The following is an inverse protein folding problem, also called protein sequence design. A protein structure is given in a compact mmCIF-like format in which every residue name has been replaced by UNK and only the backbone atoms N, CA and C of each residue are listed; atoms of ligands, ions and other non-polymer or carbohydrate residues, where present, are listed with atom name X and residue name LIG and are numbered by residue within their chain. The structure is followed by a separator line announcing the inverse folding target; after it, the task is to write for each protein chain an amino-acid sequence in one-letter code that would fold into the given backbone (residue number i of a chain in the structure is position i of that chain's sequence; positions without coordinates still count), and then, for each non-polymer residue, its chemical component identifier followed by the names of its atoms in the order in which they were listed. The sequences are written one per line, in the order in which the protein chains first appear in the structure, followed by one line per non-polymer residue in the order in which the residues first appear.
data_IF_503174790127
#
_entry.id   IF_503174790127
#
_cell.length_a   1.000
_cell.length_b   1.000
_cell.length_c   1.000
_cell.angle_alpha   90.00
_cell.angle_beta   90.00
_cell.angle_gamma   90.00
#
_symmetry.space_group_name_H-M   'P 1'
#
loop_
_entity.id
_entity.type
_entity.pdbx_description
1 polymer ?
#
# COMPACT_ATOMS: atom_id res chain seq x y z
N UNK A 1 -10.53 -2.79 1.97
CA UNK A 1 -9.78 -1.23 1.91
C UNK A 1 -10.79 -0.25 2.05
N UNK A 2 -10.66 0.74 3.02
CA UNK A 2 -11.83 2.10 2.89
C UNK A 2 -11.36 3.35 1.80
N UNK A 3 -11.82 3.88 1.18
CA UNK A 3 -11.50 4.65 0.10
C UNK A 3 -12.47 5.74 -0.12
N UNK A 4 -11.86 6.82 -0.42
CA UNK A 4 -13.03 8.63 -0.68
C UNK A 4 -14.34 7.98 -1.27
N UNK A 5 -14.92 6.97 -1.25
CA UNK A 5 -16.27 6.64 -1.80
C UNK A 5 -16.56 6.77 -0.39
N UNK A 6 -16.31 6.28 0.34
CA UNK A 6 -16.78 5.80 1.62
C UNK A 6 -16.87 7.23 2.59
N UNK A 7 -16.11 8.19 2.15
CA UNK A 7 -16.33 9.64 2.78
C UNK A 7 -18.17 10.47 1.99
N UNK A 8 -18.46 9.84 1.23
CA UNK A 8 -19.63 10.16 0.51
C UNK A 8 -21.05 9.75 1.58
N UNK A 9 -20.93 9.09 2.27
CA UNK A 9 -22.03 8.52 2.99
C UNK A 9 -21.77 9.08 4.31
N UNK A 10 -20.47 9.84 4.91
CA UNK A 10 -20.62 10.52 6.37
C UNK A 10 -19.97 12.13 5.69
N UNK A 11 -21.63 12.70 5.69
CA UNK A 11 -20.94 14.70 5.75
C UNK A 11 -20.42 15.34 6.81
N UNK A 12 -20.41 14.50 8.27
CA UNK A 12 -19.24 14.65 9.64
C UNK A 12 -17.94 15.01 8.84
N UNK A 13 -17.54 13.84 8.21
CA UNK A 13 -16.29 14.04 8.22
C UNK A 13 -15.93 14.64 7.27
N UNK A 14 -16.84 14.96 6.11
CA UNK A 14 -15.75 15.78 5.08
C UNK A 14 -16.12 17.57 5.81
N UNK A 15 -17.27 17.69 6.72
CA UNK A 15 -16.87 19.20 7.46
C UNK A 15 -15.86 18.82 8.23
N UNK A 16 -15.48 18.26 8.88
CA UNK A 16 -14.53 17.76 10.03
C UNK A 16 -13.18 17.95 9.12
N UNK A 17 -13.04 17.35 8.06
CA UNK A 17 -11.76 17.62 7.21
C UNK A 17 -11.70 19.06 6.56
N UNK A 18 -13.00 19.92 6.11
CA UNK A 18 -12.65 20.98 5.76
C UNK A 18 -12.06 21.94 6.99
N UNK A 19 -12.35 21.54 7.94
CA UNK A 19 -12.55 22.75 9.31
C UNK A 19 -10.91 22.82 10.30
N UNK A 20 -10.26 21.44 9.70
CA UNK A 20 -9.07 21.21 10.54
C UNK A 20 -8.13 21.81 9.77
N UNK A 21 -7.12 22.46 10.46
CA UNK A 21 -5.86 23.49 10.07
C UNK A 21 -4.88 22.62 10.16
N UNK A 22 -4.67 21.11 9.62
CA UNK A 22 -3.86 20.05 9.47
C UNK A 22 -4.33 18.95 8.92
N UNK A 23 -3.42 17.78 8.44
CA UNK A 23 -3.74 16.73 8.23
C UNK A 23 -2.82 15.83 8.92
N UNK A 24 -3.10 15.29 10.13
CA UNK A 24 -2.00 14.18 10.51
C UNK A 24 -1.88 12.88 9.73
N UNK A 25 -1.02 12.20 9.26
CA UNK A 25 -1.31 10.49 8.68
C UNK A 25 -0.01 9.67 9.82
N UNK A 26 -0.03 8.80 9.65
CA UNK A 26 0.89 7.78 10.17
C UNK A 26 2.21 8.29 9.37
N UNK A 27 2.36 8.32 7.53
CA UNK A 27 3.16 8.27 6.91
C UNK A 27 2.63 10.15 6.16
N UNK A 28 3.72 10.40 5.70
CA UNK A 28 3.69 11.73 4.65
C UNK A 28 3.55 11.08 3.03
N UNK A 29 2.17 10.93 2.58
CA UNK A 29 2.68 10.73 1.37
C UNK A 29 3.07 11.27 0.24
N UNK A 30 4.28 11.66 -0.07
CA UNK A 30 4.96 12.23 -1.28
C UNK A 30 5.78 11.10 -1.87
N UNK A 31 6.43 12.41 -2.99
CA UNK A 31 7.25 11.95 -3.76
C UNK A 31 8.82 11.15 -2.83
N UNK A 32 8.80 12.01 -1.96
CA UNK A 32 9.52 11.57 -0.72
C UNK A 32 10.23 10.51 -0.44
N UNK A 33 8.73 9.42 -0.32
CA UNK A 33 8.58 8.20 0.46
C UNK A 33 8.86 7.07 -0.06
N UNK A 34 9.03 7.23 -1.86
CA UNK A 34 9.09 6.23 -3.11
C UNK A 34 10.22 5.32 -3.09
N UNK A 35 11.56 6.57 -2.60
CA UNK A 35 12.91 5.67 -3.12
C UNK A 35 13.12 4.52 -1.41
N UNK A 36 12.61 4.97 -0.29
CA UNK A 36 12.81 4.56 0.87
C UNK A 36 11.73 3.14 1.07
N UNK A 37 10.42 3.46 0.80
CA UNK A 37 9.94 2.09 0.17
C UNK A 37 10.43 0.99 -0.82
N UNK A 38 10.20 1.84 -1.89
CA UNK A 38 11.40 0.74 -2.76
C UNK A 38 12.43 -0.15 -2.07
N UNK A 39 13.50 0.51 -1.49
CA UNK A 39 14.70 0.19 -0.86
C UNK A 39 14.30 -0.65 0.09
N UNK A 40 13.29 -0.76 0.78
CA UNK A 40 12.81 -1.28 2.22
C UNK A 40 11.96 -2.03 1.38
N UNK A 41 11.40 -2.73 0.39
CA UNK A 41 10.61 -3.65 -0.69
C UNK A 41 11.49 -4.78 -0.83
N UNK A 42 12.92 -4.35 -0.67
CA UNK A 42 13.27 -5.38 -1.27
C UNK A 42 14.67 -6.13 -0.41
N UNK A 43 15.07 -7.63 -0.91
CA UNK A 43 16.22 -8.43 -0.28
C UNK A 43 17.71 -8.13 -0.54
N UNK A 44 18.06 -7.95 0.21
CA UNK A 44 19.79 -7.44 -0.18
C UNK A 44 20.51 -8.20 0.26
N UNK A 45 21.17 -9.04 -0.83
CA UNK A 45 21.81 -10.32 -1.33
C UNK A 45 21.55 -11.38 -0.68
N UNK A 46 20.35 -11.90 -0.82
CA UNK A 46 19.58 -12.98 -0.91
C UNK A 46 18.50 -12.52 -1.81
N UNK A 47 17.92 -13.92 -1.91
CA UNK A 47 16.17 -14.07 -2.55
C UNK A 47 15.40 -14.68 -1.52
N UNK A 48 14.14 -14.43 -2.11
CA UNK A 48 12.81 -15.56 -1.55
C UNK A 48 12.96 -17.01 -1.52
N UNK A 49 13.68 -17.70 -2.78
CA UNK A 49 14.14 -19.01 -2.57
C UNK A 49 15.03 -19.35 -1.21
N UNK A 50 16.18 -18.30 -1.42
CA UNK A 50 16.68 -18.94 -0.22
C UNK A 50 16.62 -18.96 1.21
N UNK A 51 15.47 -17.74 1.43
CA UNK A 51 14.89 -17.76 2.83
C UNK A 51 13.51 -18.00 3.52
N UNK A 52 12.94 -18.86 2.18
CA UNK A 52 11.42 -19.69 2.33
C UNK A 52 11.73 -21.28 2.26
N UNK A 53 11.27 -21.89 3.22
CA UNK A 53 11.07 -23.32 2.88
C UNK A 53 10.95 -23.88 1.80
N UNK A 54 11.08 -24.54 0.90
CA UNK A 54 10.83 -25.39 -0.15
C UNK A 54 9.46 -25.40 -0.36
N UNK A 55 9.11 -26.08 0.89
CA UNK A 55 7.39 -26.25 0.45
C UNK A 55 6.38 -24.94 0.72
N UNK A 56 6.95 -24.10 1.27
CA UNK A 56 6.22 -22.23 1.35
C UNK A 56 6.67 -22.20 -0.05
N UNK A 57 7.83 -21.86 -0.33
CA UNK A 57 8.03 -21.43 -2.06
C UNK A 57 7.35 -21.92 -3.18
N UNK A 58 7.22 -23.20 -3.28
CA UNK A 58 6.21 -24.02 -4.03
C UNK A 58 5.24 -23.77 -3.83
N UNK A 59 4.37 -23.56 -2.87
CA UNK A 59 3.04 -22.96 -2.78
C UNK A 59 2.96 -21.81 -2.84
N UNK A 60 3.68 -20.46 -3.20
CA UNK A 60 3.51 -19.20 -3.09
C UNK A 60 4.01 -19.67 -4.76
N UNK A 61 4.81 -20.11 -5.43
CA UNK A 61 4.97 -19.95 -6.56
C UNK A 61 3.65 -20.58 -7.40
N UNK A 62 3.35 -22.03 -6.71
CA UNK A 62 1.57 -22.25 -7.49
C UNK A 62 0.72 -21.15 -7.34
N UNK A 63 0.10 -20.16 -6.20
CA UNK A 63 -0.46 -19.41 -5.98
C UNK A 63 -0.72 -18.03 -6.76
N UNK A 64 0.40 -17.71 -7.13
CA UNK A 64 0.84 -16.35 -7.68
C UNK A 64 0.75 -17.03 -9.09
N UNK A 65 0.94 -17.80 -9.93
CA UNK A 65 0.94 -18.61 -10.94
C UNK A 65 -0.79 -18.73 -11.33
N UNK A 66 -1.66 -19.19 -10.51
CA UNK A 66 -3.28 -19.24 -10.37
C UNK A 66 -3.97 -18.23 -10.54
N UNK A 67 -3.29 -17.19 -9.59
CA UNK A 67 -4.15 -16.37 -9.14
C UNK A 67 -3.94 -14.61 -9.91
N UNK A 68 -2.70 -14.82 -10.20
CA UNK A 68 -2.12 -13.61 -11.06
C UNK A 68 -1.55 -13.98 -12.35
N UNK A 69 -1.47 -15.24 -12.79
CA UNK A 69 -0.34 -15.86 -14.01
C UNK A 69 0.80 -15.12 -13.41
N UNK A 70 1.28 -14.84 -12.87
CA UNK A 70 3.13 -14.21 -12.85
C UNK A 70 3.51 -15.49 -12.27
N UNK A 71 5.19 -15.69 -12.42
CA UNK A 71 5.87 -16.38 -11.86
C UNK A 71 6.76 -15.65 -10.43
N UNK A 72 6.30 -16.09 -9.54
CA UNK A 72 7.68 -16.08 -8.78
C UNK A 72 8.74 -15.86 -8.86
N UNK A 73 9.82 -16.26 -9.24
CA UNK A 73 10.60 -16.28 -10.05
C UNK A 73 11.15 -14.24 -10.14
N UNK A 74 9.90 -14.02 -10.96
CA UNK A 74 10.13 -12.20 -11.23
C UNK A 74 10.06 -11.50 -9.70
N UNK A 75 9.38 -12.17 -9.13
CA UNK A 75 9.40 -11.41 -7.49
C UNK A 75 10.33 -11.86 -6.85
N UNK A 76 11.92 -12.77 -6.65
CA UNK A 76 12.62 -13.51 -6.21
C UNK A 76 13.14 -12.52 -5.00
N UNK A 77 13.31 -10.90 -5.63
CA UNK A 77 14.25 -9.70 -5.03
C UNK A 77 13.07 -9.53 -3.73
N UNK A 78 11.92 -9.47 -3.89
CA UNK A 78 11.28 -8.84 -2.89
C UNK A 78 11.06 -9.21 -1.42
N UNK A 79 11.14 -8.94 -1.00
CA UNK A 79 10.71 -9.17 0.49
C UNK A 79 9.61 -10.08 1.27
N UNK A 80 9.28 -10.66 2.11
CA UNK A 80 8.49 -11.62 2.08
C UNK A 80 6.90 -10.60 2.78
N UNK A 81 6.99 -9.32 3.30
CA UNK A 81 6.40 -8.95 3.94
C UNK A 81 5.32 -7.54 2.47
N UNK A 82 6.51 -7.51 1.81
CA UNK A 82 6.07 -7.14 0.53
C UNK A 82 5.17 -8.13 -0.54
N UNK A 83 5.91 -9.49 -0.38
CA UNK A 83 4.97 -10.12 -1.64
C UNK A 83 4.00 -10.62 -0.73
N UNK A 84 3.99 -10.50 0.44
CA UNK A 84 2.29 -10.84 1.03
C UNK A 84 1.61 -9.47 1.08
N UNK A 85 1.82 -8.46 0.39
CA UNK A 85 1.06 -7.05 0.49
C UNK A 85 0.54 -7.33 -0.86
N UNK A 86 1.46 -7.70 -1.70
CA UNK A 86 0.76 -7.70 -2.87
C UNK A 86 0.06 -9.08 -3.14
N UNK A 87 0.14 -10.38 -2.90
CA UNK A 87 -0.97 -11.04 -2.44
C UNK A 87 -2.26 -10.99 -2.20
N UNK A 88 -1.74 -10.16 -0.99
CA UNK A 88 -3.17 -9.13 -0.53
C UNK A 88 -4.13 -8.56 -1.22
N UNK A 89 -3.32 -7.47 -1.99
CA UNK A 89 -3.87 -6.96 -2.99
C UNK A 89 -4.52 -7.39 -3.93
N UNK A 90 -4.16 -8.36 -4.61
CA UNK A 90 -4.58 -9.52 -5.86
C UNK A 90 -6.21 -9.97 -5.46
N UNK A 91 -5.72 -10.77 -3.98
CA UNK A 91 -6.80 -11.07 -3.17
C UNK A 91 -7.72 -10.24 -3.29
N UNK A 92 -7.69 -9.49 -2.78
CA UNK A 92 -8.66 -8.07 -2.63
C UNK A 92 -9.02 -7.54 -3.76
N UNK A 93 -8.92 -7.33 -4.84
CA UNK A 93 -9.09 -7.11 -6.17
C UNK A 93 -10.03 -8.21 -6.92
N UNK A 94 -9.62 -9.08 -6.75
CA UNK A 94 -10.44 -10.24 -6.95
C UNK A 94 -11.86 -10.52 -6.67
N UNK A 95 -11.44 -10.48 -5.39
CA UNK A 95 -13.02 -10.38 -4.55
C UNK A 95 -13.78 -9.67 -4.23
N UNK A 96 -13.30 -8.62 -4.34
CA UNK A 96 -13.73 -7.22 -3.43
C UNK A 96 -13.13 -6.38 -4.47
N UNK A 97 -13.86 -6.25 -6.23
CA UNK A 97 -13.19 -5.55 -6.91
C UNK A 97 -13.52 -3.59 -6.57
N UNK A 98 -12.73 -2.56 -6.85
CA UNK A 98 -13.15 -1.22 -6.68
C UNK A 98 -12.81 -0.31 -7.92
N UNK A 99 -13.39 0.49 -7.90
CA UNK A 99 -13.60 1.70 -9.10
C UNK A 99 -11.79 1.44 -8.80
N UNK A 100 -11.19 1.92 -9.96
CA UNK A 100 -9.76 2.58 -10.29
C UNK A 100 -9.62 3.85 -10.09
N UNK A 101 -10.70 4.44 -10.22
CA UNK A 101 -10.26 5.88 -9.82
C UNK A 101 -10.83 6.29 -7.46
N UNK A 102 -11.16 5.02 -7.43
CA UNK A 102 -10.68 5.25 -6.11
C UNK A 102 -9.67 5.30 -5.41
N UNK A 103 -9.73 5.66 -4.41
CA UNK A 103 -7.89 6.14 -3.79
C UNK A 103 -8.19 6.13 -2.17
N UNK A 104 -7.35 5.42 -1.45
CA UNK A 104 -7.20 5.23 -0.12
C UNK A 104 -7.24 6.51 0.35
N UNK A 105 -7.80 6.68 1.71
CA UNK A 105 -8.47 7.27 2.38
C UNK A 105 -7.29 8.52 2.89
N UNK A 106 -5.87 7.83 3.68
CA UNK A 106 -5.04 8.48 3.29
C UNK A 106 -4.42 9.13 2.82
N UNK A 107 -4.34 8.52 1.47
CA UNK A 107 -4.00 9.32 0.01
C UNK A 107 -5.21 10.83 -0.45
N UNK A 108 -6.52 10.42 0.13
CA UNK A 108 -7.25 11.42 -0.15
C UNK A 108 -7.11 12.53 0.56
N UNK A 109 -7.32 12.10 1.95
CA UNK A 109 -7.38 13.44 2.82
C UNK A 109 -5.84 14.40 2.65
N UNK A 110 -4.59 13.57 2.87
CA UNK A 110 -3.56 14.43 2.15
C UNK A 110 -3.77 14.92 0.92
N UNK A 111 -4.05 14.69 0.22
CA UNK A 111 -4.41 15.24 -1.12
C UNK A 111 -5.25 16.40 -0.70
N UNK A 112 -6.61 16.07 -0.77
CA UNK A 112 -7.31 17.36 0.14
C UNK A 112 -6.55 18.24 1.00
N UNK A 113 -5.83 18.32 2.36
CA UNK A 113 -5.22 18.68 2.49
C UNK A 113 -3.57 19.66 2.34
N UNK A 114 -3.45 19.25 0.52
CA UNK A 114 -2.59 19.69 -0.01
C UNK A 114 -3.06 20.92 -1.17
N UNK A 115 -4.18 20.48 -1.27
CA UNK A 115 -5.21 21.24 -2.00
C UNK A 115 -5.87 22.36 -1.25
N UNK A 116 -5.78 22.48 -0.23
CA UNK A 116 -6.65 23.39 1.06
C UNK A 116 -5.10 24.10 1.71
N UNK A 117 -4.34 23.85 1.12
CA UNK A 117 -2.59 24.26 1.79
C UNK A 117 -2.74 24.20 3.07
N UNK A 118 -3.40 23.31 3.55
CA UNK A 118 -3.14 22.95 5.04
C UNK A 118 -1.85 22.14 5.25
N UNK A 119 -0.91 22.05 6.35
CA UNK A 119 0.05 21.27 7.01
C UNK A 119 -0.69 20.04 6.75
N UNK A 120 0.80 19.56 6.37
CA UNK A 120 0.79 17.58 5.98
C UNK A 120 1.60 17.19 7.02
N UNK A 121 1.06 16.63 8.38
CA UNK A 121 2.16 16.17 9.37
C UNK A 121 2.43 14.21 9.08
N UNK A 122 3.84 14.04 9.51
CA UNK A 122 3.10 12.56 9.41
C UNK A 122 3.94 12.01 11.02
N UNK A 123 3.32 11.16 11.43
CA UNK A 123 3.76 10.94 13.06
C UNK A 123 4.90 9.80 12.77
N UNK A 124 5.27 8.79 11.42
CA UNK A 124 6.43 8.03 11.59
C UNK A 124 7.13 8.86 10.56
N UNK A 125 8.55 7.87 9.99
CA UNK A 125 9.35 8.20 8.58
C UNK A 125 10.02 6.65 8.78
N UNK A 126 10.21 6.61 7.01
CA UNK A 126 10.66 4.98 6.94
C UNK A 126 12.13 5.42 6.90
N UNK A 127 12.54 4.46 8.05
CA UNK A 127 13.65 3.81 8.32
C UNK A 127 14.68 3.12 7.57
N UNK A 128 15.50 3.27 6.72
CA UNK A 128 16.03 1.86 6.15
C UNK A 128 17.35 1.87 6.09
#
# INVERSE_FOLDING_TARGET
MLTNAFTDTLPDIRKANQSADAIVGELVIDSSIQAPMMEASVLKGTTLKEILPDTLYDKATAWFKEEAGMDLMQLNQLNPVTLMTIALAITQQKYFPHDPNEIQLDTYFQEQGKKDHKAIIGLETIDV
#
